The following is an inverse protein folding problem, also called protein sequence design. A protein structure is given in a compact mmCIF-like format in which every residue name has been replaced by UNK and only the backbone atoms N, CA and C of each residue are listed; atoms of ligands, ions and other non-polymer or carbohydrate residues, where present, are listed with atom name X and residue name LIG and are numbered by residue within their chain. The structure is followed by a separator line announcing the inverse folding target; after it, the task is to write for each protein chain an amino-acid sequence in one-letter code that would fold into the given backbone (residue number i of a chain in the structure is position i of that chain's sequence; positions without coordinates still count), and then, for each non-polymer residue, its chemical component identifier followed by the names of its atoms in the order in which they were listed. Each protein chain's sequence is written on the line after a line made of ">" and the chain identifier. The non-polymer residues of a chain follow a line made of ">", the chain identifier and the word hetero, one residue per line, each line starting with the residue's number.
data_IF_122443717008
#
_entry.id   IF_122443717008
#
_cell.length_a   1.000
_cell.length_b   1.000
_cell.length_c   1.000
_cell.angle_alpha   90.00
_cell.angle_beta   90.00
_cell.angle_gamma   90.00
#
_symmetry.space_group_name_H-M   'P 1'
#
loop_
_entity.id
_entity.type
_entity.pdbx_description
1 polymer ?
#
# COMPACT_ATOMS: atom_id res chain seq x y z
N UNK A 1 -6.38 -11.66 1.52
CA UNK A 1 -5.68 -10.09 1.50
C UNK A 1 -4.05 -9.94 1.17
N UNK A 2 -3.53 -9.32 0.28
CA UNK A 2 -1.92 -9.12 0.05
C UNK A 2 -1.97 -7.85 1.08
N UNK A 3 -0.86 -8.12 1.83
CA UNK A 3 -0.70 -7.11 2.28
C UNK A 3 0.96 -6.47 2.07
N UNK A 4 0.75 -5.47 1.00
CA UNK A 4 1.83 -5.21 0.60
C UNK A 4 2.46 -3.96 0.69
N UNK A 5 3.79 -4.21 1.76
CA UNK A 5 4.48 -3.21 2.69
C UNK A 5 3.99 -3.67 4.11
N UNK A 6 3.96 -5.01 4.46
CA UNK A 6 3.83 -4.91 5.82
C UNK A 6 4.19 -4.55 6.79
N UNK A 7 5.78 -4.35 6.41
CA UNK A 7 6.61 -3.47 7.54
C UNK A 7 6.86 -4.35 9.06
N UNK A 8 6.50 -4.32 9.94
CA UNK A 8 6.90 -5.22 11.35
C UNK A 8 5.42 -6.18 11.17
N UNK A 9 4.83 -6.31 10.54
CA UNK A 9 3.24 -7.17 10.11
C UNK A 9 2.27 -6.98 11.47
N UNK A 10 1.87 -5.27 11.87
CA UNK A 10 0.98 -5.06 12.44
C UNK A 10 -0.29 -5.60 12.01
N UNK A 11 -0.58 -4.87 10.81
CA UNK A 11 -1.65 -5.33 10.39
C UNK A 11 -2.24 -6.47 9.78
N UNK A 12 -0.88 -7.33 8.97
CA UNK A 12 -0.95 -8.50 9.17
C UNK A 12 -1.59 -9.45 9.90
N UNK A 13 -0.98 -9.30 11.58
CA UNK A 13 -1.79 -9.60 12.68
C UNK A 13 -2.29 -9.07 12.81
N UNK A 14 -3.31 -8.09 12.28
CA UNK A 14 -4.73 -7.55 12.66
C UNK A 14 -5.81 -8.44 12.12
N UNK A 15 -5.63 -8.39 10.70
CA UNK A 15 -6.20 -9.47 9.49
C UNK A 15 -6.42 -10.57 10.17
N UNK A 16 -5.26 -11.41 9.87
CA UNK A 16 -5.05 -13.42 10.42
C UNK A 16 -5.94 -12.78 12.01
N UNK A 17 -5.84 -12.04 12.81
CA UNK A 17 -6.91 -12.24 14.07
C UNK A 17 -8.25 -12.36 13.81
N UNK A 18 -8.56 -11.28 12.59
CA UNK A 18 -9.95 -11.73 11.89
C UNK A 18 -10.52 -12.95 11.40
N UNK A 19 -9.75 -13.58 11.04
CA UNK A 19 -9.65 -14.90 10.35
C UNK A 19 -9.67 -14.64 8.55
N UNK A 20 -8.92 -13.39 8.23
CA UNK A 20 -8.67 -13.17 6.87
C UNK A 20 -7.25 -14.66 6.67
N UNK A 21 -7.71 -14.88 5.30
CA UNK A 21 -6.28 -15.45 4.92
C UNK A 21 -5.09 -14.19 4.26
N UNK A 22 -4.35 -13.89 4.45
CA UNK A 22 -3.20 -12.85 4.63
C UNK A 22 -1.34 -13.43 4.44
N UNK A 23 -1.69 -12.78 2.79
CA UNK A 23 -0.40 -12.91 2.22
C UNK A 23 0.69 -11.80 2.14
N UNK A 24 0.97 -11.27 3.53
CA UNK A 24 2.32 -10.58 3.90
C UNK A 24 3.77 -10.26 3.31
N UNK A 25 3.83 -9.33 2.49
CA UNK A 25 5.34 -9.07 1.91
C UNK A 25 5.39 -7.65 2.20
N UNK A 26 7.17 -7.73 2.17
CA UNK A 26 7.94 -6.61 2.26
C UNK A 26 9.29 -6.73 1.31
N UNK A 27 9.78 -5.38 0.53
CA UNK A 27 11.02 -5.40 0.16
C UNK A 27 12.17 -5.59 1.40
N UNK A 28 12.15 -5.30 2.47
CA UNK A 28 12.88 -5.22 3.30
C UNK A 28 13.14 -6.50 3.75
N UNK A 29 14.83 -7.17 4.24
CA UNK A 29 14.47 -8.58 4.86
C UNK A 29 14.83 -8.50 6.03
N UNK A 30 14.95 -7.66 6.93
CA UNK A 30 14.80 -7.15 7.94
C UNK A 30 13.43 -7.26 8.92
N UNK A 31 12.74 -6.46 7.89
CA UNK A 31 11.21 -6.05 8.12
C UNK A 31 10.84 -7.77 8.26
N UNK A 32 10.63 -8.28 7.16
CA UNK A 32 10.19 -9.65 6.70
C UNK A 32 10.66 -10.55 8.25
N UNK A 33 12.11 -10.73 8.00
CA UNK A 33 12.02 -11.25 9.82
C UNK A 33 11.59 -10.88 10.83
N UNK A 34 11.13 -9.81 11.28
CA UNK A 34 10.74 -8.73 12.14
C UNK A 34 9.18 -9.19 12.14
N UNK A 35 8.51 -9.13 11.15
CA UNK A 35 6.94 -9.32 10.94
C UNK A 35 6.88 -10.54 11.11
N UNK A 36 7.85 -11.89 10.49
CA UNK A 36 7.72 -13.61 10.76
C UNK A 36 7.40 -13.78 11.89
N UNK A 37 8.26 -13.30 12.93
CA UNK A 37 8.70 -13.74 14.58
C UNK A 37 7.30 -12.66 15.24
N UNK A 38 6.94 -11.91 14.44
CA UNK A 38 5.95 -10.95 15.51
C UNK A 38 4.03 -11.89 15.04
N UNK A 39 3.94 -12.24 13.84
CA UNK A 39 2.62 -12.50 13.50
C UNK A 39 2.70 -14.31 13.45
N UNK A 40 3.97 -14.78 13.04
CA UNK A 40 3.85 -16.30 13.60
C UNK A 40 3.53 -16.69 12.03
N UNK A 41 3.79 -16.33 11.31
CA UNK A 41 3.74 -16.73 9.39
C UNK A 41 4.78 -16.18 8.67
N UNK A 42 5.17 -16.86 7.83
CA UNK A 42 5.59 -16.07 6.88
C UNK A 42 5.89 -15.30 6.15
N UNK A 43 6.57 -14.25 5.78
CA UNK A 43 6.74 -12.97 4.98
C UNK A 43 7.33 -12.87 3.72
N UNK A 44 6.79 -12.87 2.52
CA UNK A 44 7.52 -12.66 1.15
C UNK A 44 8.26 -12.13 1.44
N UNK A 45 9.76 -11.87 0.76
CA UNK A 45 10.39 -10.12 0.46
C UNK A 45 10.34 -10.56 -1.23
N UNK A 46 9.51 -9.66 -1.45
CA UNK A 46 9.14 -9.04 -2.84
C UNK A 46 9.07 -7.06 -2.57
N UNK A 47 9.72 -7.11 -3.88
CA UNK A 47 9.64 -5.68 -4.31
C UNK A 47 8.59 -5.24 -4.99
N UNK A 48 8.16 -4.03 -4.97
CA UNK A 48 6.96 -3.75 -5.65
C UNK A 48 7.03 -3.56 -7.44
N UNK A 49 8.32 -3.55 -8.16
CA UNK A 49 8.54 -3.75 -9.38
C UNK A 49 8.45 -5.15 -9.59
N UNK A 50 8.95 -6.25 -8.71
CA UNK A 50 8.79 -7.65 -8.72
C UNK A 50 6.81 -8.12 -8.28
N UNK A 51 6.20 -8.05 -8.00
CA UNK A 51 4.39 -7.88 -7.96
C UNK A 51 4.29 -8.33 -9.32
N UNK A 52 3.92 -9.67 -9.41
CA UNK A 52 3.50 -10.81 -10.65
C UNK A 52 2.26 -11.29 -9.86
N UNK A 53 1.52 -11.01 -9.21
CA UNK A 53 0.49 -11.51 -9.19
C UNK A 53 -0.66 -11.59 -10.36
N UNK A 54 -1.86 -12.71 -10.29
CA UNK A 54 -2.77 -11.90 -11.29
C UNK A 54 -4.07 -12.94 -11.12
N UNK A 55 -5.07 -12.07 -10.44
CA UNK A 55 -6.61 -12.25 -9.98
C UNK A 55 -6.55 -13.24 -8.53
N UNK A 56 -5.40 -12.77 -8.01
CA UNK A 56 -5.37 -13.71 -6.72
C UNK A 56 -6.18 -13.29 -5.68
N UNK A 57 -5.98 -12.17 -5.21
CA UNK A 57 -6.64 -11.50 -3.93
C UNK A 57 -7.74 -10.91 -3.86
N UNK A 58 -8.43 -11.31 -2.70
CA UNK A 58 -9.85 -10.09 -2.45
C UNK A 58 -9.31 -8.81 -2.32
N UNK A 59 -8.42 -8.57 -1.75
CA UNK A 59 -8.12 -7.46 -0.87
C UNK A 59 -6.93 -6.94 -1.36
N UNK A 60 -5.89 -5.80 -1.34
CA UNK A 60 -4.58 -5.33 -1.32
C UNK A 60 -4.40 -4.22 -0.29
N UNK A 61 -4.15 -4.52 0.81
CA UNK A 61 -3.93 -3.37 2.00
C UNK A 61 -2.23 -2.70 1.54
N UNK A 62 -2.26 -1.49 1.20
CA UNK A 62 -0.95 -0.99 1.05
C UNK A 62 -0.96 0.69 1.68
N UNK A 63 -0.56 0.25 3.15
CA UNK A 63 -0.75 1.01 3.81
C UNK A 63 0.37 1.91 4.42
N UNK A 64 0.77 2.94 4.26
CA UNK A 64 2.07 3.89 3.84
C UNK A 64 3.06 3.16 3.67
N UNK A 65 2.91 2.52 2.60
CA UNK A 65 4.12 1.86 1.35
C UNK A 65 4.55 1.91 0.19
N UNK A 66 3.47 2.08 -0.63
CA UNK A 66 3.46 2.86 -1.90
C UNK A 66 4.37 3.91 -2.10
N UNK A 67 3.95 4.85 -0.72
CA UNK A 67 4.66 6.19 -1.15
C UNK A 67 6.07 6.13 -0.84
N UNK A 68 6.63 4.91 -1.09
CA UNK A 68 7.97 4.16 -1.36
C UNK A 68 8.65 4.18 -2.95
N UNK A 69 7.57 4.32 -3.52
CA UNK A 69 7.79 4.33 -4.72
C UNK A 69 7.53 5.81 -5.59
N UNK A 70 8.96 5.94 -6.84
CA UNK A 70 8.88 7.69 -7.58
C UNK A 70 7.50 7.80 -8.25
N UNK A 71 6.63 9.02 -8.08
CA UNK A 71 5.98 9.54 -8.75
C UNK A 71 5.32 9.24 -10.81
N UNK A 72 6.94 8.61 -11.07
CA UNK A 72 7.01 8.41 -12.54
C UNK A 72 7.00 6.71 -12.80
N UNK A 73 7.18 6.20 -11.59
CA UNK A 73 6.78 4.77 -11.65
C UNK A 73 5.22 4.39 -10.84
N UNK A 74 4.58 4.84 -10.42
CA UNK A 74 3.72 4.82 -9.46
C UNK A 74 2.57 4.51 -10.56
N UNK A 75 2.01 4.52 -11.90
CA UNK A 75 1.41 4.07 -12.73
C UNK A 75 1.23 2.43 -13.49
N UNK A 76 2.68 2.68 -13.32
CA UNK A 76 3.21 1.32 -13.41
C UNK A 76 3.09 -0.22 -12.48
N UNK A 77 3.32 0.95 -11.10
CA UNK A 77 2.66 -0.21 -9.68
C UNK A 77 1.70 -0.18 -9.31
N UNK A 78 0.70 0.64 -9.73
CA UNK A 78 -0.38 0.99 -9.83
C UNK A 78 -1.37 -0.31 -10.67
N UNK A 79 -0.82 -0.43 -11.94
CA UNK A 79 -1.03 -1.39 -12.78
C UNK A 79 -0.72 -2.93 -12.65
N UNK A 80 -0.03 -3.16 -11.49
CA UNK A 80 0.71 -4.58 -11.22
C UNK A 80 -0.27 -4.43 -10.01
N UNK A 81 -0.34 -4.01 -9.37
CA UNK A 81 -1.40 -3.81 -7.55
C UNK A 81 -2.92 -4.17 -8.29
N UNK A 82 -3.40 -3.36 -9.24
CA UNK A 82 -4.65 -3.84 -9.61
C UNK A 82 -5.05 -5.40 -10.49
N UNK A 83 -4.02 -5.43 -11.24
CA UNK A 83 -4.11 -7.07 -11.70
C UNK A 83 -3.91 -8.02 -10.72
N UNK A 84 -3.25 -7.74 -9.72
CA UNK A 84 -3.09 -8.76 -8.68
C UNK A 84 -4.53 -9.06 -7.39
N UNK A 85 -5.37 -7.84 -7.94
CA UNK A 85 -6.84 -8.37 -7.66
C UNK A 85 -7.77 -9.09 -8.33
N UNK A 86 -8.74 -9.65 -7.87
CA UNK A 86 -9.58 -10.13 -8.69
C UNK A 86 -10.94 -8.88 -8.89
N UNK A 87 -11.62 -9.79 -9.93
CA UNK A 87 -12.43 -8.45 -9.91
C UNK A 87 -13.40 -8.01 -9.14
N UNK A 88 -13.98 -7.08 -8.48
CA UNK A 88 -14.17 -6.77 -7.72
C UNK A 88 -13.64 -6.34 -6.45
N UNK A 89 -12.59 -6.74 -6.68
CA UNK A 89 -11.53 -6.77 -5.13
C UNK A 89 -11.13 -5.34 -4.90
N UNK A 90 -10.71 -5.16 -3.42
CA UNK A 90 -10.85 -4.32 -3.31
C UNK A 90 -9.42 -3.44 -3.23
N UNK A 91 -8.74 -2.26 -2.73
CA UNK A 91 -7.67 -1.76 -2.83
C UNK A 91 -7.57 -0.66 -1.78
N UNK A 92 -6.92 -0.63 -1.23
CA UNK A 92 -6.60 0.34 0.26
C UNK A 92 -5.34 1.28 -0.30
N UNK A 93 -5.21 2.45 -0.12
CA UNK A 93 -3.67 3.22 -0.42
C UNK A 93 -3.63 4.22 1.06
N UNK A 94 -2.87 4.53 1.38
CA UNK A 94 -2.42 5.87 1.81
C UNK A 94 -1.09 6.04 1.52
N UNK A 95 -1.23 7.51 1.82
CA UNK A 95 0.13 8.43 1.45
C UNK A 95 0.25 9.59 2.29
N UNK A 96 1.08 10.17 2.66
CA UNK A 96 1.31 11.48 3.26
C UNK A 96 0.55 12.48 2.71
N UNK A 97 -0.52 13.49 2.97
CA UNK A 97 -0.99 14.69 2.25
C UNK A 97 0.01 15.43 1.61
N UNK A 98 0.28 16.11 0.55
CA UNK A 98 0.89 16.96 -0.12
C UNK A 98 1.03 16.76 -1.86
N UNK A 99 2.28 17.55 -2.06
CA UNK A 99 2.64 17.14 -3.83
C UNK A 99 4.06 17.47 -3.64
N UNK A 100 4.65 16.62 -2.62
CA UNK A 100 6.29 16.59 -2.72
C UNK A 100 6.55 15.67 -3.30
N UNK A 101 7.65 15.05 -3.91
CA UNK A 101 8.79 13.83 -3.82
C UNK A 101 9.64 14.37 -3.66
N UNK A 102 10.26 13.86 -2.26
CA UNK A 102 11.74 14.08 -1.37
C UNK A 102 12.84 12.34 -1.40
N UNK A 103 13.68 13.04 -1.17
CA UNK A 103 14.63 11.60 -0.93
C UNK A 103 14.75 12.10 1.13
N UNK A 104 14.55 10.95 1.69
CA UNK A 104 15.25 10.97 3.13
C UNK A 104 15.75 9.70 3.72
N UNK A 105 16.96 9.80 3.64
CA UNK A 105 17.71 8.50 4.49
C UNK A 105 18.00 7.45 3.56
N UNK A 106 17.82 7.92 1.97
CA UNK A 106 18.39 6.99 0.94
C UNK A 106 16.69 6.48 0.55
N UNK A 107 15.67 6.66 0.99
CA UNK A 107 14.42 6.35 0.44
C UNK A 107 13.74 7.59 -0.13
N UNK A 108 12.54 7.23 -1.25
CA UNK A 108 12.35 7.84 -1.28
C UNK A 108 10.65 8.09 -0.95
N UNK A 109 10.01 9.63 -0.74
CA UNK A 109 8.71 9.67 -0.36
C UNK A 109 7.85 9.93 -1.45
N UNK A 110 6.80 9.83 -1.83
CA UNK A 110 6.45 10.41 -2.57
C UNK A 110 4.61 10.75 -2.40
N UNK A 111 4.05 12.38 -1.69
CA UNK A 111 3.00 12.91 -1.44
C UNK A 111 2.54 13.46 -2.67
N UNK A 112 0.78 13.11 -1.90
CA UNK A 112 0.08 13.02 -2.63
C UNK A 112 -1.29 13.85 -2.24
N UNK A 113 -2.30 14.81 -2.74
CA UNK A 113 -3.33 14.77 -2.89
C UNK A 113 -4.45 13.86 -3.13
N UNK A 114 -5.90 14.53 -3.05
CA UNK A 114 -7.14 13.85 -4.07
C UNK A 114 -7.33 14.10 -4.86
N UNK A 115 -6.84 15.30 -5.92
CA UNK A 115 -6.81 15.31 -7.42
C UNK A 115 -6.07 14.73 -8.17
N UNK A 116 -4.30 14.45 -7.39
CA UNK A 116 -3.23 13.60 -8.21
C UNK A 116 -3.65 12.07 -7.92
N UNK A 117 -3.87 11.29 -7.12
CA UNK A 117 -4.67 10.29 -7.10
C UNK A 117 -5.81 10.11 -7.49
N UNK A 118 -6.66 10.59 -7.99
CA UNK A 118 -7.78 10.56 -9.14
C UNK A 118 -6.93 10.53 -10.11
N UNK A 119 -6.37 11.53 -10.82
CA UNK A 119 -5.88 11.35 -12.27
C UNK A 119 -4.79 9.99 -12.38
N UNK A 120 -4.05 9.52 -11.42
CA UNK A 120 -3.34 8.38 -11.43
C UNK A 120 -4.07 7.12 -11.47
N UNK A 121 -5.18 6.95 -10.84
CA UNK A 121 -6.27 6.03 -10.72
C UNK A 121 -6.82 5.88 -11.96
N UNK A 122 -7.37 7.04 -12.37
CA UNK A 122 -8.22 7.49 -13.79
C UNK A 122 -7.38 6.94 -14.78
N UNK A 123 -6.03 7.02 -14.95
CA UNK A 123 -5.16 6.70 -15.94
C UNK A 123 -5.00 4.80 -16.01
N UNK A 124 -4.91 3.62 -14.50
CA UNK A 124 -5.30 2.45 -14.95
C UNK A 124 -7.07 2.19 -14.98
N UNK A 125 -7.31 2.10 -16.01
CA UNK A 125 -8.64 1.52 -16.85
C UNK A 125 -9.30 0.48 -15.92
N UNK A 126 -8.38 -0.31 -15.04
CA UNK A 126 -9.18 -0.91 -14.14
C UNK A 126 -9.25 -0.89 -12.67
N UNK A 127 -9.02 0.37 -12.24
CA UNK A 127 -9.49 0.76 -11.03
C UNK A 127 -10.69 2.17 -11.34
N UNK A 128 -10.92 2.44 -9.81
CA UNK A 128 -12.31 3.35 -9.52
C UNK A 128 -11.56 3.61 -8.02
N UNK A 129 -11.88 4.89 -7.75
CA UNK A 129 -11.48 5.44 -6.44
C UNK A 129 -13.25 5.21 -5.91
N UNK A 130 -13.42 5.02 -4.64
CA UNK A 130 -14.69 4.72 -4.19
C UNK A 130 -15.09 5.62 -2.97
N UNK A 131 -13.93 5.78 -2.26
CA UNK A 131 -14.06 6.83 -1.19
C UNK A 131 -12.48 7.32 -1.29
N UNK A 132 -12.38 8.66 -0.42
CA UNK A 132 -11.07 8.90 0.25
C UNK A 132 -11.69 9.58 1.37
N UNK A 133 -10.13 10.39 2.45
CA UNK A 133 -10.47 11.08 3.14
C UNK A 133 -8.92 11.35 4.28
N UNK A 134 -9.23 12.38 4.50
CA UNK A 134 -7.94 12.49 5.12
C UNK A 134 -7.70 12.45 6.81
N UNK A 135 -6.66 12.00 7.58
CA UNK A 135 -6.30 11.57 8.54
C UNK A 135 -5.25 11.91 9.56
N UNK A 136 -5.10 12.55 10.74
CA UNK A 136 -3.82 13.04 11.25
C UNK A 136 -2.72 11.95 11.46
N UNK A 137 -1.63 12.13 11.49
CA UNK A 137 -0.30 11.08 12.13
C UNK A 137 -0.87 10.81 13.59
N UNK A 138 -0.88 9.55 14.18
CA UNK A 138 -1.04 9.31 15.33
C UNK A 138 0.41 9.22 16.34
N UNK A 139 1.70 9.67 15.49
CA UNK A 139 2.67 9.04 16.21
C UNK A 139 3.23 11.04 16.64
N UNK A 140 3.62 10.73 17.99
CA UNK A 140 3.31 12.72 18.30
C UNK A 140 4.97 13.47 18.24
N UNK A 141 5.31 12.53 17.26
CA UNK A 141 6.54 13.61 16.89
C UNK A 141 6.38 14.35 15.50
N UNK A 142 5.06 13.70 15.04
CA UNK A 142 4.71 14.15 13.69
C UNK A 142 3.06 15.01 13.90
N UNK A 143 2.92 15.67 14.85
CA UNK A 143 2.05 16.19 14.74
C UNK A 143 0.81 17.17 14.14
N UNK A 144 1.78 17.34 12.90
CA UNK A 144 0.95 18.27 12.15
C UNK A 144 1.17 17.44 10.68
N UNK A 145 1.58 16.33 10.41
CA UNK A 145 1.80 15.01 8.95
C UNK A 145 -0.48 14.85 8.90
N UNK A 146 0.00 15.10 7.85
CA UNK A 146 -1.71 14.59 7.17
C UNK A 146 -1.35 13.70 6.49
N UNK A 147 -2.61 12.53 6.34
CA UNK A 147 -2.36 11.38 5.64
C UNK A 147 -4.05 11.61 4.46
N UNK A 148 -3.88 11.11 3.39
CA UNK A 148 -4.69 10.49 2.40
C UNK A 148 -4.79 9.73 2.53
N UNK A 149 -5.85 8.91 2.70
CA UNK A 149 -6.54 7.38 2.80
C UNK A 149 -7.26 7.23 1.39
N UNK A 150 -7.32 6.50 0.61
CA UNK A 150 -8.21 6.14 -0.76
C UNK A 150 -8.41 4.56 -0.63
N UNK A 151 -9.85 4.41 -0.88
CA UNK A 151 -10.17 3.05 -1.23
C UNK A 151 -11.07 2.70 -2.72
N UNK A 152 -9.92 1.89 -3.46
CA UNK A 152 -10.90 1.76 -4.85
C UNK A 152 -11.04 0.58 -4.93
N UNK A 153 -11.51 0.33 -5.90
CA UNK A 153 -12.29 -1.07 -6.52
C UNK A 153 -11.28 -1.54 -7.90
N UNK A 154 -11.21 -3.11 -8.08
CA UNK A 154 -11.17 -3.31 -9.57
C UNK A 154 -12.32 -3.60 -10.29
N UNK A 155 -12.38 -3.18 -11.02
CA UNK A 155 -13.33 -2.89 -12.70
C UNK A 155 -13.31 -4.32 -13.40
#
# INVERSE_FOLDING_TARGET
>A
ILDLGCGSGRDSKFFIGRGFDVTPVDGSEEMCIRAEKYIGHKVRRLMFEDLDYDGVFDGVWACASLLHVKKEEMNETLRKVSKSLRPDGVLYLSFRYGDDERRSSGMIYSDYTEDTLDTIINNDAHLRMIEWWISEDTRRDHPDDLWINVICCRL
#
